data_IF_859754741567
#
_entry.id   IF_859754741567
#
_cell.length_a   1.000
_cell.length_b   1.000
_cell.length_c   1.000
_cell.angle_alpha   90.00
_cell.angle_beta   90.00
_cell.angle_gamma   90.00
#
_symmetry.space_group_name_H-M   'P 1'
#
loop_
_entity.id
_entity.type
_entity.pdbx_description
1 polymer ?
#
# COMPACT_ATOMS: atom_id res chain seq x y z
N UNK A 1 -14.52 45.09 10.43
CA UNK A 1 -12.84 44.04 10.17
C UNK A 1 -13.83 42.81 10.53
N UNK A 2 -13.63 41.95 10.04
CA UNK A 2 -14.12 40.67 10.47
C UNK A 2 -13.19 40.01 9.51
N UNK A 3 -12.77 39.24 10.66
CA UNK A 3 -11.34 38.27 9.96
C UNK A 3 -11.42 36.99 8.97
N UNK A 4 -10.47 37.22 8.34
CA UNK A 4 -9.98 35.81 7.45
C UNK A 4 -9.50 34.64 7.85
N UNK A 5 -10.76 33.73 8.20
CA UNK A 5 -10.05 32.49 8.59
C UNK A 5 -9.60 32.18 6.62
N UNK A 6 -8.19 32.06 6.81
CA UNK A 6 -7.61 30.80 5.80
C UNK A 6 -8.05 29.86 5.77
N UNK A 7 -8.85 29.25 5.05
CA UNK A 7 -8.81 27.70 4.68
C UNK A 7 -7.63 27.04 4.04
N UNK A 8 -6.68 26.75 5.40
CA UNK A 8 -5.75 25.50 5.10
C UNK A 8 -6.14 24.40 4.24
N UNK A 9 -6.42 24.29 2.96
CA UNK A 9 -6.17 23.13 1.99
C UNK A 9 -5.14 22.12 2.51
N UNK A 10 -5.99 21.31 3.42
CA UNK A 10 -5.16 19.88 3.49
C UNK A 10 -4.65 18.73 2.25
N UNK A 11 -3.68 18.68 1.65
CA UNK A 11 -3.19 18.29 0.78
C UNK A 11 -3.83 17.10 0.31
N UNK A 12 -4.23 16.67 -0.92
CA UNK A 12 -5.25 15.46 -1.69
C UNK A 12 -4.56 14.49 -1.37
N UNK A 13 -3.12 13.91 -0.49
CA UNK A 13 -2.33 13.36 -0.51
C UNK A 13 -2.85 12.73 1.04
N UNK A 14 -3.69 13.27 1.78
CA UNK A 14 -3.74 12.99 3.19
C UNK A 14 -5.04 12.52 2.91
N UNK A 15 -5.97 12.23 2.23
CA UNK A 15 -7.31 11.60 2.53
C UNK A 15 -6.93 10.90 1.70
N UNK A 16 -5.71 10.37 0.69
CA UNK A 16 -5.47 8.91 0.11
C UNK A 16 -5.01 8.11 1.41
N UNK A 17 -4.41 8.15 2.46
CA UNK A 17 -3.90 8.30 3.87
C UNK A 17 -4.80 7.46 4.71
N UNK A 18 -5.73 7.99 4.71
CA UNK A 18 -6.98 8.38 5.71
C UNK A 18 -7.79 7.26 5.14
N UNK A 19 -7.54 6.84 3.88
CA UNK A 19 -8.17 5.76 3.33
C UNK A 19 -7.64 4.55 3.65
N UNK A 20 -6.07 4.12 3.83
CA UNK A 20 -5.74 2.73 4.22
C UNK A 20 -5.81 2.59 5.54
N UNK A 21 -6.05 3.99 6.70
CA UNK A 21 -6.48 4.09 7.92
C UNK A 21 -7.55 3.49 8.52
N UNK A 22 -8.48 3.68 7.62
CA UNK A 22 -10.34 2.89 7.64
C UNK A 22 -10.23 1.53 7.38
N UNK A 23 -9.31 0.70 6.67
CA UNK A 23 -9.59 -0.87 6.47
C UNK A 23 -9.16 -1.47 7.96
N UNK A 24 -10.57 -1.88 8.68
CA UNK A 24 -10.99 -2.70 9.51
C UNK A 24 -10.37 -4.16 9.32
N UNK A 25 -8.94 -4.52 8.99
CA UNK A 25 -8.78 -5.53 9.36
C UNK A 25 -9.09 -6.16 10.83
N UNK A 26 -9.12 -5.24 11.55
CA UNK A 26 -9.25 -5.48 12.68
C UNK A 26 -10.55 -6.21 12.95
N UNK A 27 -11.74 -5.93 12.15
CA UNK A 27 -13.03 -6.13 12.19
C UNK A 27 -13.35 -7.79 11.91
N UNK A 28 -12.60 -7.81 10.33
CA UNK A 28 -13.11 -9.23 9.89
C UNK A 28 -11.87 -10.55 10.63
N UNK A 29 -10.41 -10.01 11.17
CA UNK A 29 -10.22 -10.93 11.97
C UNK A 29 -11.35 -11.35 13.67
N UNK A 30 -12.30 -10.55 13.96
CA UNK A 30 -12.75 -10.73 15.25
C UNK A 30 -14.39 -10.60 15.05
N UNK A 31 -14.57 -10.57 13.67
CA UNK A 31 -16.14 -10.85 13.44
C UNK A 31 -16.53 -12.47 13.24
N UNK A 32 -15.42 -13.39 13.33
CA UNK A 32 -15.91 -14.42 13.56
C UNK A 32 -16.42 -15.08 15.28
N UNK A 33 -16.84 -13.79 15.85
CA UNK A 33 -16.81 -13.76 17.32
C UNK A 33 -18.77 -12.56 17.65
N UNK A 34 -19.44 -13.03 16.24
CA UNK A 34 -20.92 -12.33 16.46
C UNK A 34 -21.58 -13.31 17.16
N UNK A 35 -21.87 -13.73 18.28
CA UNK A 35 -22.48 -14.00 19.00
C UNK A 35 -21.95 -14.17 20.59
N UNK A 36 -21.58 -13.16 21.62
CA UNK A 36 -21.72 -12.87 22.26
C UNK A 36 -21.73 -11.57 23.01
N UNK A 37 -22.61 -10.78 23.05
CA UNK A 37 -22.65 -9.24 23.41
C UNK A 37 -22.54 -9.24 24.86
N UNK A 38 -21.22 -8.69 25.04
CA UNK A 38 -20.88 -8.15 26.75
C UNK A 38 -19.78 -9.18 26.87
N UNK A 39 -18.54 -8.16 26.41
CA UNK A 39 -17.35 -8.82 27.34
C UNK A 39 -16.29 -7.78 26.90
N UNK A 40 -15.95 -6.55 27.48
CA UNK A 40 -14.95 -6.27 28.10
C UNK A 40 -14.17 -5.43 27.22
N UNK A 41 -14.53 -3.63 27.50
CA UNK A 41 -13.88 -2.56 27.04
C UNK A 41 -12.42 -2.60 28.60
N UNK A 42 -11.83 -3.51 28.54
CA UNK A 42 -10.84 -3.45 30.15
C UNK A 42 -9.50 -4.43 29.33
N UNK A 43 -8.92 -4.12 28.19
CA UNK A 43 -7.42 -4.88 27.67
C UNK A 43 -7.30 -3.56 27.17
N UNK A 44 -6.23 -2.35 27.94
CA UNK A 44 -4.96 -2.57 28.41
C UNK A 44 -4.48 -1.31 29.30
N UNK A 45 -5.31 -1.78 30.29
CA UNK A 45 -4.41 -0.30 31.34
C UNK A 45 -3.54 -0.59 32.59
N UNK A 46 -2.72 -2.27 32.18
CA UNK A 46 -1.46 -2.39 32.75
C UNK A 46 -0.04 -2.21 31.23
N UNK A 47 -0.88 -1.63 30.13
CA UNK A 47 0.57 -1.04 29.61
C UNK A 47 0.97 0.53 29.41
N UNK A 48 0.36 1.22 30.78
CA UNK A 48 0.48 2.51 31.12
C UNK A 48 1.70 2.83 31.70
N UNK A 49 2.65 1.30 32.27
CA UNK A 49 3.54 2.15 32.82
C UNK A 49 5.03 1.57 31.67
N UNK A 50 6.05 2.63 32.48
CA UNK A 50 6.86 2.69 31.06
C UNK A 50 7.35 1.92 30.78
N UNK A 51 7.33 0.59 32.44
CA UNK A 51 8.24 -0.61 31.87
C UNK A 51 7.42 -1.79 31.15
N UNK A 52 6.15 -1.59 30.76
CA UNK A 52 5.15 -2.95 30.44
C UNK A 52 5.87 -3.37 28.85
N UNK A 53 6.03 -2.33 28.34
CA UNK A 53 6.81 -2.91 26.20
C UNK A 53 7.63 -3.41 26.63
N UNK A 54 9.12 -2.97 26.97
CA UNK A 54 10.45 -3.68 27.31
C UNK A 54 9.98 -4.66 27.51
N UNK A 55 9.50 -5.35 29.07
CA UNK A 55 9.11 -6.61 29.83
C UNK A 55 8.27 -7.35 28.77
N UNK A 56 7.23 -7.36 27.90
CA UNK A 56 6.82 -8.13 27.03
C UNK A 56 7.91 -8.17 25.90
N UNK A 57 8.49 -7.32 25.29
CA UNK A 57 9.76 -7.75 24.53
C UNK A 57 10.12 -8.77 24.71
N UNK A 58 10.91 -8.76 25.97
CA UNK A 58 11.84 -9.78 26.78
C UNK A 58 10.29 -11.43 26.69
N UNK A 59 9.82 -11.16 26.78
CA UNK A 59 8.78 -12.62 26.71
C UNK A 59 8.69 -13.06 25.28
N UNK A 60 9.34 -12.19 24.38
CA UNK A 60 8.98 -12.63 23.04
C UNK A 60 10.81 -14.16 22.65
N UNK A 61 11.51 -13.60 23.55
CA UNK A 61 12.80 -14.69 23.81
C UNK A 61 11.95 -16.07 24.10
N UNK A 62 10.95 -15.91 25.19
CA UNK A 62 10.75 -17.41 25.27
C UNK A 62 9.74 -18.53 24.71
N UNK A 63 9.83 -19.23 24.21
CA UNK A 63 9.07 -19.96 22.88
C UNK A 63 7.08 -19.73 23.31
N UNK A 64 7.04 -20.49 24.92
CA UNK A 64 6.20 -20.86 25.47
C UNK A 64 4.96 -19.03 25.82
N UNK A 65 5.58 -18.26 25.78
CA UNK A 65 5.27 -16.82 26.01
C UNK A 65 4.82 -16.03 24.89
N UNK A 66 5.88 -16.36 23.81
CA UNK A 66 5.93 -15.45 22.46
C UNK A 66 4.82 -15.08 21.63
N UNK A 67 4.05 -16.42 21.63
CA UNK A 67 2.40 -15.47 20.84
C UNK A 67 1.22 -15.11 21.80
N UNK A 68 1.29 -14.94 23.26
CA UNK A 68 0.93 -13.79 24.15
C UNK A 68 1.59 -12.72 23.56
N UNK A 69 2.74 -12.76 24.12
CA UNK A 69 3.75 -11.20 23.33
C UNK A 69 3.27 -10.36 22.31
N UNK A 70 3.28 -11.52 21.55
CA UNK A 70 3.17 -10.82 19.90
C UNK A 70 1.39 -10.51 19.90
N UNK A 71 0.76 -11.13 20.46
CA UNK A 71 -1.16 -10.76 20.44
C UNK A 71 -0.63 -9.62 21.42
N UNK A 72 -0.07 -9.30 22.45
CA UNK A 72 -0.13 -8.34 23.39
C UNK A 72 0.84 -6.81 22.69
N UNK A 73 1.99 -7.05 21.81
CA UNK A 73 2.76 -5.59 21.55
C UNK A 73 1.27 -5.71 20.15
N UNK A 74 0.81 -6.32 19.32
CA UNK A 74 0.28 -6.27 18.38
C UNK A 74 -1.05 -5.50 18.58
N UNK A 75 -2.19 -6.14 19.40
CA UNK A 75 -2.89 -4.95 20.17
C UNK A 75 -2.54 -3.59 20.28
N UNK A 76 -1.36 -3.17 20.87
CA UNK A 76 -1.39 -2.11 21.55
C UNK A 76 -0.81 -1.17 20.48
N UNK A 77 -0.11 -1.76 19.16
CA UNK A 77 0.41 -1.00 18.41
C UNK A 77 -0.69 -0.23 17.58
N UNK A 78 -1.96 -1.56 17.46
CA UNK A 78 -3.17 -0.70 16.72
C UNK A 78 -3.78 0.14 17.50
N UNK A 79 -3.89 -0.23 18.91
CA UNK A 79 -4.75 1.12 19.46
C UNK A 79 -4.05 2.12 19.35
N UNK A 80 -2.50 1.97 19.53
CA UNK A 80 -1.50 3.87 19.61
C UNK A 80 -1.16 3.99 18.76
N UNK A 81 -2.09 3.51 17.33
CA UNK A 81 -1.15 4.26 15.82
C UNK A 81 -2.15 5.33 15.66
N UNK A 82 -3.37 5.64 15.86
CA UNK A 82 -4.02 7.21 16.14
C UNK A 82 -4.35 7.38 17.49
N UNK A 83 -4.21 6.64 18.70
CA UNK A 83 -4.65 7.43 19.73
C UNK A 83 -3.74 8.22 20.60
N UNK A 84 -2.15 7.66 20.08
CA UNK A 84 -0.66 8.14 20.67
C UNK A 84 0.28 7.97 19.52
N UNK A 85 0.52 8.63 18.53
CA UNK A 85 1.50 8.20 17.64
C UNK A 85 3.11 8.23 18.11
N UNK A 86 3.51 9.27 19.37
CA UNK A 86 4.38 8.91 20.08
C UNK A 86 4.87 7.64 20.18
N UNK A 87 4.03 7.12 21.21
CA UNK A 87 4.15 5.81 21.75
C UNK A 87 4.20 4.74 20.68
N UNK A 88 3.46 4.84 19.60
CA UNK A 88 3.61 3.88 18.34
C UNK A 88 5.18 3.80 18.04
N UNK A 89 5.72 5.41 17.83
CA UNK A 89 6.73 4.91 17.02
C UNK A 89 8.30 4.15 17.86
N UNK A 90 7.73 5.23 19.32
CA UNK A 90 9.14 4.49 20.38
C UNK A 90 8.51 3.24 20.41
N UNK A 91 7.79 2.44 19.98
CA UNK A 91 7.35 1.00 20.18
C UNK A 91 8.07 0.23 18.89
N UNK A 92 7.75 0.80 18.01
CA UNK A 92 8.70 0.30 16.52
C UNK A 92 9.91 0.38 16.68
N UNK A 93 10.32 1.58 17.17
CA UNK A 93 11.96 2.07 17.62
C UNK A 93 12.50 1.17 18.63
N UNK A 94 11.92 0.60 19.84
CA UNK A 94 12.67 -0.41 20.72
C UNK A 94 12.37 -1.54 19.80
N UNK A 95 11.54 -2.16 19.19
CA UNK A 95 11.28 -3.59 18.69
C UNK A 95 12.41 -4.05 17.94
N UNK A 96 12.91 -2.74 16.86
CA UNK A 96 14.05 -2.96 15.95
C UNK A 96 15.49 -3.01 16.77
N UNK A 97 15.41 -2.24 17.49
CA UNK A 97 17.03 -2.24 18.29
C UNK A 97 16.81 -3.15 19.68
N UNK A 98 15.76 -4.05 19.94
CA UNK A 98 15.74 -4.83 21.14
C UNK A 98 16.84 -6.12 20.76
N UNK A 99 17.33 -7.01 21.22
CA UNK A 99 18.10 -7.92 21.27
C UNK A 99 17.22 -9.11 20.90
N UNK A 100 17.54 -9.78 19.57
CA UNK A 100 17.05 -11.05 19.14
C UNK A 100 15.89 -10.71 19.00
N UNK A 101 15.04 -9.51 18.81
CA UNK A 101 13.59 -9.15 18.20
C UNK A 101 13.19 -9.37 17.07
N UNK A 102 14.21 -8.79 16.18
CA UNK A 102 14.28 -9.25 14.58
C UNK A 102 14.21 -10.66 14.32
N UNK A 103 15.48 -11.10 14.98
CA UNK A 103 15.49 -12.40 14.28
C UNK A 103 14.23 -13.43 14.73
N UNK A 104 13.75 -12.87 16.16
CA UNK A 104 12.62 -13.97 16.45
C UNK A 104 11.25 -13.33 15.43
N UNK A 105 11.24 -12.27 14.93
CA UNK A 105 10.05 -11.72 14.30
C UNK A 105 10.21 -12.48 12.48
N UNK A 106 11.54 -12.83 12.34
CA UNK A 106 11.69 -13.80 10.59
C UNK A 106 11.27 -14.62 10.99
N UNK A 107 11.81 -15.73 12.15
CA UNK A 107 11.65 -16.87 12.61
C UNK A 107 10.14 -17.30 12.24
N UNK A 108 9.06 -16.32 12.79
CA UNK A 108 8.17 -16.27 12.71
C UNK A 108 7.31 -16.26 10.90
N UNK A 109 8.04 -15.95 10.48
CA UNK A 109 7.61 -15.72 9.13
C UNK A 109 8.44 -17.10 8.51
N UNK A 110 9.40 -17.64 8.82
CA UNK A 110 9.65 -18.80 7.76
C UNK A 110 9.53 -19.98 8.53
N UNK A 111 8.59 -19.90 9.71
CA UNK A 111 8.05 -21.08 10.40
C UNK A 111 6.78 -20.70 9.61
N UNK A 112 6.10 -19.86 9.00
CA UNK A 112 4.92 -19.87 8.36
C UNK A 112 5.06 -20.24 6.86
N UNK A 113 6.37 -20.47 6.13
CA UNK A 113 6.56 -20.80 5.09
C UNK A 113 6.59 -22.17 5.13
N UNK A 114 6.68 -22.63 6.41
CA UNK A 114 6.60 -24.51 6.58
C UNK A 114 5.37 -24.97 6.44
N UNK A 115 4.40 -24.11 6.85
CA UNK A 115 3.05 -24.47 7.00
C UNK A 115 2.40 -24.07 5.17
N UNK A 116 2.88 -23.08 4.63
CA UNK A 116 2.55 -23.08 3.20
C UNK A 116 2.49 -24.23 2.36
N UNK A 117 3.97 -24.71 2.61
CA UNK A 117 4.31 -25.90 1.73
C UNK A 117 3.78 -26.79 1.86
N UNK A 118 3.63 -27.28 3.69
CA UNK A 118 2.86 -28.63 4.21
C UNK A 118 1.57 -28.62 3.70
N UNK A 119 0.66 -27.52 3.45
CA UNK A 119 -0.82 -27.45 3.54
C UNK A 119 -1.34 -27.02 4.32
N UNK A 120 -0.78 -26.88 5.82
CA UNK A 120 -1.46 -26.99 6.95
C UNK A 120 -1.83 -25.96 7.55
N UNK A 121 -2.16 -24.73 6.77
CA UNK A 121 -2.39 -23.18 6.82
C UNK A 121 -3.70 -23.21 7.84
N UNK A 122 -3.99 -23.05 9.13
CA UNK A 122 -5.37 -22.65 9.51
C UNK A 122 -5.16 -21.21 10.34
N UNK A 123 -6.62 -20.53 10.64
CA UNK A 123 -7.08 -19.34 11.51
C UNK A 123 -6.09 -19.00 12.43
N UNK A 124 -5.49 -20.29 13.16
CA UNK A 124 -4.22 -19.51 14.52
C UNK A 124 -3.01 -18.88 13.82
N UNK A 125 -2.43 -19.44 12.83
CA UNK A 125 -1.50 -19.48 12.24
C UNK A 125 -1.35 -18.47 11.21
N UNK A 126 -2.79 -18.15 10.51
CA UNK A 126 -2.80 -16.36 10.07
C UNK A 126 -2.71 -15.71 10.91
N UNK A 127 -3.58 -16.00 11.69
CA UNK A 127 -3.82 -14.68 13.44
C UNK A 127 -2.32 -14.44 13.73
N UNK A 128 -1.38 -15.70 13.97
CA UNK A 128 -0.21 -15.26 14.77
C UNK A 128 0.69 -14.40 13.94
N UNK A 129 0.67 -14.66 12.93
CA UNK A 129 1.72 -14.10 11.66
C UNK A 129 1.26 -12.46 11.27
N UNK A 130 -0.13 -12.52 11.33
CA UNK A 130 -1.13 -11.45 11.52
C UNK A 130 -0.16 -10.42 12.67
N UNK A 131 0.34 -10.37 13.53
CA UNK A 131 0.38 -10.17 14.62
C UNK A 131 2.02 -9.20 14.73
N UNK A 132 2.71 -10.41 13.35
CA UNK A 132 4.15 -10.52 13.58
C UNK A 132 4.07 -9.15 12.28
N UNK A 133 3.62 -9.26 11.75
CA UNK A 133 2.92 -8.21 10.11
C UNK A 133 2.73 -6.61 10.79
N UNK A 134 1.77 -6.70 12.16
CA UNK A 134 1.90 -5.45 12.84
C UNK A 134 2.83 -4.80 12.97
N UNK A 135 3.65 -5.29 13.89
CA UNK A 135 4.67 -5.13 14.51
C UNK A 135 6.09 -4.83 13.53
N UNK A 136 6.03 -5.91 12.36
CA UNK A 136 7.03 -4.68 11.03
C UNK A 136 6.37 -3.62 10.71
N UNK A 137 4.96 -3.40 10.55
CA UNK A 137 4.38 -2.00 10.10
C UNK A 137 5.09 -1.27 11.09
N UNK A 138 5.04 -1.02 12.37
CA UNK A 138 5.78 -0.46 13.62
C UNK A 138 6.37 0.13 13.10
N UNK A 139 7.42 -0.85 12.74
CA UNK A 139 9.48 -0.64 12.53
C UNK A 139 9.21 -0.14 11.16
N UNK A 140 8.58 -0.21 10.03
CA UNK A 140 8.18 -0.01 8.98
C UNK A 140 7.78 1.71 8.77
N UNK A 141 7.32 2.15 9.51
CA UNK A 141 6.09 3.39 9.93
C UNK A 141 7.40 4.62 10.84
N UNK A 142 8.10 4.07 11.40
CA UNK A 142 8.72 4.78 12.45
C UNK A 142 10.26 5.14 11.55
N UNK A 143 10.75 6.32 11.25
CA UNK A 143 11.78 7.02 10.60
C UNK A 143 13.40 6.86 10.87
N UNK A 144 13.13 6.83 12.25
CA UNK A 144 14.30 5.92 12.68
C UNK A 144 14.85 4.61 12.45
N UNK A 145 14.17 3.50 11.93
CA UNK A 145 14.05 2.09 11.64
C UNK A 145 13.70 1.72 9.81
N UNK A 146 12.91 3.02 9.77
CA UNK A 146 12.34 2.06 8.45
C UNK A 146 13.54 2.14 7.04
N UNK A 147 14.72 2.57 7.24
CA UNK A 147 15.42 2.79 6.07
C UNK A 147 16.64 1.43 7.40
N UNK A 148 16.76 1.43 8.14
CA UNK A 148 17.38 -0.05 8.64
C UNK A 148 16.92 -1.58 8.26
N UNK A 149 15.64 -1.52 8.36
CA UNK A 149 14.75 -2.37 7.95
C UNK A 149 15.03 -2.72 6.60
N UNK A 150 14.73 -1.64 6.05
CA UNK A 150 15.30 -1.97 4.10
C UNK A 150 16.67 -2.88 4.31
N UNK A 151 17.64 -1.64 4.70
CA UNK A 151 19.03 -2.56 4.49
C UNK A 151 19.24 -3.95 4.97
N UNK A 152 18.49 -4.35 6.49
CA UNK A 152 18.66 -5.46 6.30
C UNK A 152 17.72 -6.89 5.88
N UNK A 153 17.03 -6.38 4.73
CA UNK A 153 16.48 -7.68 3.51
C UNK A 153 15.30 -8.37 4.26
N UNK A 154 14.92 -7.92 5.66
CA UNK A 154 13.76 -8.61 6.30
C UNK A 154 12.59 -8.21 5.25
N UNK A 155 12.05 -7.32 4.81
CA UNK A 155 10.80 -6.98 3.98
C UNK A 155 10.85 -7.76 2.57
N UNK A 156 12.02 -8.43 1.86
CA UNK A 156 12.01 -8.86 0.57
C UNK A 156 11.33 -10.66 1.43
N UNK A 157 11.60 -10.75 3.00
CA UNK A 157 11.06 -12.35 3.14
C UNK A 157 9.41 -12.10 3.35
N UNK A 158 8.80 -10.96 2.86
CA UNK A 158 7.41 -10.66 2.84
C UNK A 158 6.96 -11.19 1.39
N UNK A 159 7.73 -11.24 0.14
CA UNK A 159 7.43 -11.45 -1.31
C UNK A 159 6.60 -12.50 -1.58
N UNK A 160 7.20 -13.54 -1.06
CA UNK A 160 6.61 -15.17 -0.87
C UNK A 160 5.54 -15.34 -0.13
N UNK A 161 5.18 -15.04 1.08
CA UNK A 161 3.48 -14.72 1.31
C UNK A 161 2.75 -13.63 0.53
N UNK A 162 3.34 -12.80 -0.17
CA UNK A 162 2.13 -11.75 -1.19
C UNK A 162 1.73 -12.90 -2.31
N UNK A 163 3.11 -13.59 -3.10
CA UNK A 163 2.74 -14.30 -3.99
C UNK A 163 1.99 -15.99 -3.81
N UNK A 164 2.10 -15.51 -2.78
CA UNK A 164 1.25 -17.25 -2.29
C UNK A 164 -0.39 -17.31 -3.21
N UNK A 165 -0.30 -18.25 -3.95
CA UNK A 165 -1.87 -18.78 -4.19
C UNK A 165 -2.56 -19.61 -3.65
N UNK A 166 -3.36 -19.05 -3.09
CA UNK A 166 -4.29 -20.08 -2.24
C UNK A 166 -6.12 -19.80 -2.20
N UNK A 167 -6.77 -20.96 -2.13
CA UNK A 167 -8.35 -20.57 -2.13
C UNK A 167 -8.31 -20.12 -1.15
N UNK A 168 -8.12 -20.17 0.41
CA UNK A 168 -8.88 -20.14 1.59
C UNK A 168 -8.53 -18.26 1.94
N UNK A 169 -9.89 -17.76 2.18
CA UNK A 169 -9.88 -16.50 2.42
C UNK A 169 -9.60 -15.97 3.34
N UNK A 170 -9.00 -16.69 4.26
CA UNK A 170 -8.58 -16.12 5.57
C UNK A 170 -6.61 -15.72 5.50
N UNK A 171 -6.28 -16.53 4.04
CA UNK A 171 -4.85 -15.80 3.59
C UNK A 171 -4.56 -14.61 3.09
N UNK A 172 -6.33 -14.03 2.67
CA UNK A 172 -6.22 -12.80 2.08
C UNK A 172 -5.91 -11.58 2.66
N UNK A 173 -6.26 -11.75 3.85
CA UNK A 173 -6.10 -11.28 5.47
C UNK A 173 -4.57 -11.06 5.55
N UNK A 174 -3.56 -11.88 5.53
CA UNK A 174 -1.87 -12.13 5.67
C UNK A 174 -1.38 -11.37 4.26
N UNK A 175 -2.03 -11.67 2.91
CA UNK A 175 -1.68 -11.02 1.68
C UNK A 175 -1.83 -9.53 1.86
N UNK A 176 -3.01 -9.01 2.47
CA UNK A 176 -3.03 -7.63 2.35
C UNK A 176 -2.21 -7.08 3.45
N UNK A 177 -2.08 -7.29 4.77
CA UNK A 177 -1.01 -7.05 5.49
C UNK A 177 0.31 -7.42 4.98
N UNK A 178 0.57 -8.09 4.50
CA UNK A 178 2.34 -8.14 4.13
C UNK A 178 2.93 -7.65 3.23
N UNK A 179 1.96 -7.29 2.00
CA UNK A 179 1.68 -5.69 1.04
C UNK A 179 1.27 -4.64 2.27
N UNK A 180 0.90 -4.11 2.90
CA UNK A 180 0.53 -2.96 3.68
C UNK A 180 2.07 -2.28 4.40
N UNK A 181 2.90 -3.50 4.89
CA UNK A 181 4.19 -3.37 5.45
C UNK A 181 5.37 -2.57 4.06
N UNK A 182 4.92 -2.93 3.48
CA UNK A 182 5.58 -2.71 1.78
C UNK A 182 5.30 -1.25 1.26
N UNK A 183 3.63 -0.91 1.62
CA UNK A 183 3.11 0.25 1.62
C UNK A 183 3.40 1.30 2.30
N UNK A 184 3.97 0.88 3.56
CA UNK A 184 4.13 1.82 4.43
C UNK A 184 6.14 2.27 4.10
N UNK A 185 6.64 1.19 3.67
CA UNK A 185 7.74 1.59 3.10
C UNK A 185 8.13 2.61 2.29
N UNK A 186 6.89 2.20 1.48
CA UNK A 186 7.06 3.20 0.36
C UNK A 186 6.33 4.54 0.21
N UNK A 187 5.19 4.75 1.18
CA UNK A 187 4.74 5.82 1.60
C UNK A 187 5.40 6.64 2.08
N UNK A 188 6.96 6.46 2.55
CA UNK A 188 7.93 7.48 2.96
C UNK A 188 8.47 8.17 1.50
N UNK A 189 8.22 8.11 0.84
CA UNK A 189 9.03 8.30 -0.45
C UNK A 189 10.40 8.77 -0.81
N UNK A 190 11.42 7.95 0.03
CA UNK A 190 12.62 7.95 0.11
C UNK A 190 13.35 7.30 -0.65
N UNK A 191 14.16 8.08 -1.66
CA UNK A 191 14.27 7.48 -2.42
C UNK A 191 15.38 5.92 -2.62
N UNK A 192 15.98 5.62 -1.59
CA UNK A 192 16.37 4.90 -1.41
C UNK A 192 15.58 3.34 -0.87
N UNK A 193 14.65 3.95 -0.71
CA UNK A 193 13.41 2.92 -0.38
C UNK A 193 12.71 2.53 -1.49
N UNK A 194 12.57 3.17 -2.64
CA UNK A 194 11.82 3.53 -3.96
C UNK A 194 13.12 2.68 -5.12
N UNK A 195 14.72 2.86 -4.59
CA UNK A 195 15.26 1.86 -5.17
C UNK A 195 15.61 0.55 -5.27
N UNK A 196 15.36 0.26 -3.45
CA UNK A 196 15.07 -0.88 -3.08
C UNK A 196 13.44 -1.69 -3.82
N UNK A 197 12.93 -1.11 -3.70
CA UNK A 197 11.31 -1.59 -4.30
C UNK A 197 11.63 -2.05 -5.94
N UNK A 198 12.37 -1.04 -6.27
CA UNK A 198 12.42 -1.41 -7.83
C UNK A 198 14.03 -2.59 -7.90
N UNK A 199 14.68 -2.97 -6.80
CA UNK A 199 15.76 -3.85 -7.13
C UNK A 199 15.35 -5.09 -6.47
N UNK A 200 14.21 -5.62 -5.79
CA UNK A 200 13.65 -6.43 -5.07
C UNK A 200 11.75 -7.11 -5.42
N UNK A 201 11.73 -6.62 -7.11
CA UNK A 201 11.00 -6.74 -7.71
C UNK A 201 9.58 -6.33 -7.63
N UNK A 202 9.47 -5.12 -7.08
CA UNK A 202 8.25 -4.96 -6.16
C UNK A 202 7.15 -4.64 -6.93
N UNK A 203 7.86 -4.25 -8.56
CA UNK A 203 6.60 -3.49 -9.59
C UNK A 203 6.05 -5.26 -9.85
N UNK A 204 6.21 -6.29 -9.97
CA UNK A 204 6.05 -7.40 -10.93
C UNK A 204 5.29 -8.12 -9.56
N UNK A 205 5.51 -7.71 -8.44
CA UNK A 205 4.84 -8.47 -7.10
C UNK A 205 3.38 -8.08 -6.80
N UNK A 206 3.56 -6.56 -7.29
CA UNK A 206 1.91 -5.48 -7.38
C UNK A 206 0.99 -6.03 -8.66
N UNK A 207 1.56 -6.06 -9.39
CA UNK A 207 1.12 -6.58 -11.11
C UNK A 207 0.28 -7.86 -10.35
N UNK A 208 1.20 -9.37 -9.91
CA UNK A 208 0.68 -10.35 -10.07
C UNK A 208 -0.28 -10.39 -8.34
N UNK A 209 -0.21 -9.12 -7.65
CA UNK A 209 -0.68 -8.82 -6.48
C UNK A 209 -2.84 -8.78 -6.70
N UNK A 210 -2.49 -7.70 -7.55
CA UNK A 210 -3.32 -7.28 -8.33
C UNK A 210 -4.77 -8.40 -9.21
N UNK A 211 -3.48 -9.16 -9.72
CA UNK A 211 -4.72 -10.34 -10.46
C UNK A 211 -5.53 -11.06 -9.44
N UNK A 212 -4.62 -11.43 -8.47
CA UNK A 212 -4.77 -12.84 -8.01
C UNK A 212 -5.92 -12.04 -6.30
N UNK A 213 -5.27 -11.05 -5.98
CA UNK A 213 -5.79 -10.71 -4.47
C UNK A 213 -7.06 -9.97 -4.61
N UNK A 214 -7.88 -9.77 -3.54
CA UNK A 214 -8.94 -9.49 -3.38
C UNK A 214 -9.05 -8.04 -3.55
N UNK A 215 -10.07 -7.22 -2.88
CA UNK A 215 -10.06 -5.69 -2.93
C UNK A 215 -9.17 -5.15 -2.38
N UNK A 216 -9.13 -5.62 -1.41
CA UNK A 216 -7.77 -4.73 -0.36
C UNK A 216 -6.83 -5.00 -0.57
N UNK A 217 -6.20 -6.06 -1.11
CA UNK A 217 -4.90 -6.41 -1.46
C UNK A 217 -4.82 -5.73 -3.31
N UNK A 218 -5.24 -5.45 -4.03
CA UNK A 218 -5.08 -4.77 -5.03
C UNK A 218 -5.07 -3.21 -4.86
N UNK A 219 -5.97 -2.61 -3.73
CA UNK A 219 -5.50 -1.18 -3.51
C UNK A 219 -4.73 -1.16 -2.51
N UNK A 220 -3.96 -1.79 -2.08
CA UNK A 220 -2.51 -1.31 -1.35
C UNK A 220 -1.04 -1.74 -2.32
N UNK A 221 -1.81 -2.68 -3.42
CA UNK A 221 -0.92 -2.58 -4.74
C UNK A 221 -0.44 -1.68 -4.95
N UNK A 222 -2.12 -1.19 -5.98
CA UNK A 222 -1.99 0.13 -6.70
C UNK A 222 -1.34 1.36 -5.97
N UNK A 223 -1.77 1.23 -4.58
CA UNK A 223 -0.90 2.28 -4.16
C UNK A 223 0.69 2.19 -3.70
N UNK A 224 1.39 1.35 -3.89
CA UNK A 224 2.60 0.71 -4.01
C UNK A 224 3.25 1.18 -5.32
N UNK A 225 2.37 0.65 -6.47
CA UNK A 225 2.73 1.01 -7.84
C UNK A 225 2.95 2.41 -7.76
N UNK A 226 1.66 3.14 -7.55
CA UNK A 226 2.03 4.65 -7.70
C UNK A 226 2.91 5.48 -6.89
N UNK A 227 3.34 5.07 -5.38
CA UNK A 227 4.34 5.37 -4.95
C UNK A 227 5.85 5.11 -5.61
N UNK A 228 5.69 4.24 -6.27
CA UNK A 228 7.32 3.80 -7.75
C UNK A 228 7.01 4.91 -8.27
N UNK A 229 5.95 5.02 -9.07
CA UNK A 229 5.77 5.91 -10.56
C UNK A 229 5.58 7.61 -10.03
N UNK A 230 5.60 7.93 -8.92
CA UNK A 230 5.95 9.05 -7.86
C UNK A 230 7.56 9.70 -8.43
N UNK A 231 8.59 8.57 -7.85
CA UNK A 231 9.80 8.94 -8.34
C UNK A 231 10.24 8.82 -9.87
N UNK A 232 11.15 9.13 -10.18
CA UNK A 232 11.77 9.32 -11.53
C UNK A 232 12.62 7.80 -12.09
N UNK A 233 13.21 7.63 -10.58
CA UNK A 233 13.60 5.81 -10.77
C UNK A 233 12.82 4.88 -11.67
N UNK A 234 11.60 5.15 -10.52
CA UNK A 234 10.35 4.22 -10.98
C UNK A 234 9.32 4.07 -12.26
N UNK A 235 9.55 5.44 -12.61
CA UNK A 235 9.33 5.89 -14.08
C UNK A 235 10.12 5.26 -15.06
N UNK A 236 11.36 5.72 -14.69
CA UNK A 236 12.63 5.05 -16.12
C UNK A 236 12.58 3.44 -15.48
N UNK A 237 12.70 3.02 -14.94
CA UNK A 237 12.65 1.45 -14.57
C UNK A 237 11.49 0.77 -15.60
N UNK A 238 10.31 1.19 -15.07
CA UNK A 238 9.12 0.69 -15.55
C UNK A 238 8.78 1.07 -17.55
N UNK A 239 9.22 2.14 -17.77
CA UNK A 239 9.34 2.28 -18.91
C UNK A 239 10.57 2.14 -19.98
N UNK A 240 11.67 1.65 -19.17
CA UNK A 240 12.60 0.90 -19.63
C UNK A 240 12.80 -0.08 -20.84
N UNK A 241 13.40 0.36 -21.88
CA UNK A 241 13.69 -0.95 -23.37
C UNK A 241 13.46 -2.43 -22.66
N UNK A 242 14.32 -2.62 -21.69
CA UNK A 242 14.30 -4.03 -20.68
C UNK A 242 12.88 -4.75 -19.96
N UNK A 243 12.53 -3.50 -19.89
CA UNK A 243 10.96 -3.48 -19.13
C UNK A 243 9.56 -3.87 -19.72
N UNK A 244 9.59 -4.18 -21.19
CA UNK A 244 8.94 -3.88 -22.34
C UNK A 244 7.52 -4.73 -21.75
N UNK A 245 7.90 -6.33 -20.94
CA UNK A 245 6.84 -6.82 -21.28
C UNK A 245 6.43 -6.55 -19.82
N UNK A 246 7.19 -5.82 -18.73
CA UNK A 246 6.59 -5.75 -17.25
C UNK A 246 5.13 -4.38 -17.69
N UNK A 247 5.67 -3.11 -18.34
CA UNK A 247 5.01 -2.21 -18.81
C UNK A 247 3.88 -2.62 -19.35
N UNK A 248 3.89 -3.75 -20.28
CA UNK A 248 3.04 -4.53 -21.01
C UNK A 248 2.07 -4.85 -20.00
N UNK A 249 2.63 -5.71 -19.57
CA UNK A 249 1.40 -6.24 -18.42
C UNK A 249 0.69 -5.68 -17.41
N UNK A 250 1.09 -4.98 -17.29
CA UNK A 250 0.62 -3.52 -16.36
C UNK A 250 -0.55 -3.44 -16.70
N UNK A 251 -0.06 -2.45 -18.13
CA UNK A 251 -1.39 -2.18 -19.10
C UNK A 251 -2.69 -2.76 -19.22
N UNK A 252 -2.02 -4.16 -19.67
CA UNK A 252 -3.37 -4.99 -19.65
C UNK A 252 -4.06 -5.64 -18.23
N UNK A 253 -3.05 -5.66 -17.51
CA UNK A 253 -3.70 -5.82 -15.71
C UNK A 253 -4.72 -4.57 -15.47
N UNK A 254 -4.46 -3.31 -15.72
CA UNK A 254 -5.45 -2.23 -15.34
C UNK A 254 -6.24 -2.30 -16.26
N UNK A 255 -6.04 -2.81 -17.21
CA UNK A 255 -7.57 -2.65 -18.48
C UNK A 255 -8.62 -3.97 -18.31
N UNK A 256 -7.99 -5.29 -17.86
CA UNK A 256 -8.95 -5.89 -17.06
C UNK A 256 -9.56 -5.58 -15.82
N UNK A 257 -8.78 -5.13 -14.63
CA UNK A 257 -9.17 -4.37 -13.76
C UNK A 257 -10.70 -3.20 -14.32
N UNK A 258 -9.75 -2.54 -14.84
CA UNK A 258 -11.08 -1.11 -15.53
C UNK A 258 -12.52 -1.97 -15.99
N UNK A 259 -12.46 -2.60 -16.80
CA UNK A 259 -13.14 -3.42 -17.39
C UNK A 259 -14.08 -4.49 -16.20
N UNK A 260 -13.77 -4.56 -15.66
CA UNK A 260 -14.11 -5.29 -14.16
C UNK A 260 -15.28 -3.90 -13.50
N UNK A 261 -14.62 -2.88 -12.89
CA UNK A 261 -15.14 -2.01 -12.04
C UNK A 261 -16.03 -1.55 -12.82
N UNK A 262 -15.66 -1.48 -14.35
CA UNK A 262 -17.60 -0.93 -15.27
C UNK A 262 -19.14 -1.64 -14.87
N UNK A 263 -18.48 -3.21 -14.53
CA UNK A 263 -19.53 -3.65 -15.10
C UNK A 263 -19.70 -4.20 -13.19
N UNK A 264 -19.19 -4.56 -12.42
CA UNK A 264 -19.61 -4.25 -11.09
C UNK A 264 -18.86 -2.66 -10.20
N UNK A 265 -20.17 -1.97 -9.92
CA UNK A 265 -19.55 -1.29 -8.69
C UNK A 265 -19.58 -0.93 -7.60
N UNK A 266 -20.02 -1.84 -7.32
CA UNK A 266 -19.49 -2.34 -5.16
C UNK A 266 -18.07 -2.28 -5.13
N UNK A 267 -17.13 -2.03 -5.89
CA UNK A 267 -16.02 -1.65 -5.92
C UNK A 267 -15.15 -0.49 -5.25
N UNK A 268 -14.07 -0.71 -4.31
CA UNK A 268 -13.52 0.28 -4.27
C UNK A 268 -13.21 1.78 -5.23
N UNK A 269 -13.52 3.04 -4.79
CA UNK A 269 -13.33 3.63 -6.30
C UNK A 269 -11.76 4.30 -5.88
N UNK A 270 -11.13 3.91 -4.83
CA UNK A 270 -9.50 4.08 -4.74
C UNK A 270 -8.97 2.90 -5.43
N UNK A 271 -8.95 2.36 -6.55
CA UNK A 271 -9.08 1.60 -7.82
C UNK A 271 -8.88 2.09 -9.19
N UNK A 272 -10.06 3.00 -9.70
CA UNK A 272 -9.77 3.72 -10.53
C UNK A 272 -9.46 4.85 -10.08
N UNK A 273 -9.16 5.40 -8.99
CA UNK A 273 -8.20 6.36 -8.82
C UNK A 273 -6.86 6.44 -9.24
N UNK A 274 -6.32 5.33 -8.23
CA UNK A 274 -4.95 4.99 -8.41
C UNK A 274 -4.47 4.56 -9.90
N UNK A 275 -5.36 3.74 -10.68
CA UNK A 275 -5.33 3.34 -11.95
C UNK A 275 -4.96 4.41 -12.87
N UNK A 276 -5.97 5.24 -12.83
CA UNK A 276 -5.60 6.77 -13.50
C UNK A 276 -4.68 7.78 -13.08
N UNK A 277 -4.10 7.65 -11.76
CA UNK A 277 -3.17 7.96 -11.49
C UNK A 277 -1.89 7.94 -11.90
N UNK A 278 -1.70 6.70 -11.70
CA UNK A 278 -0.55 5.62 -12.30
C UNK A 278 -0.20 5.92 -14.37
N UNK A 279 -1.12 5.85 -15.05
CA UNK A 279 -1.05 6.50 -16.33
C UNK A 279 -0.54 7.76 -16.42
N UNK A 280 -1.48 8.25 -15.70
CA UNK A 280 -0.46 10.10 -15.45
C UNK A 280 0.46 10.29 -15.71
N UNK A 281 1.26 9.37 -14.31
CA UNK A 281 1.98 9.27 -14.07
C UNK A 281 3.37 8.70 -14.89
N UNK A 282 2.95 7.63 -15.52
CA UNK A 282 3.73 6.91 -16.69
C UNK A 282 3.50 7.97 -17.89
N UNK A 283 2.86 9.16 -18.09
CA UNK A 283 2.88 9.88 -19.37
C UNK A 283 3.87 11.06 -19.16
N UNK A 284 4.82 11.25 -18.05
CA UNK A 284 5.84 12.20 -17.98
C UNK A 284 7.16 11.16 -18.79
N UNK A 285 6.67 10.13 -19.34
CA UNK A 285 7.89 8.77 -20.07
C UNK A 285 7.45 8.97 -21.47
N UNK A 286 8.18 9.37 -22.37
CA UNK A 286 7.82 9.45 -23.84
C UNK A 286 7.28 8.06 -23.62
N UNK A 287 7.98 6.85 -23.60
CA UNK A 287 7.31 5.31 -24.31
C UNK A 287 6.27 4.90 -22.94
N UNK A 288 5.71 5.82 -21.73
CA UNK A 288 4.71 5.25 -20.69
C UNK A 288 3.59 6.20 -21.99
N UNK A 289 3.77 7.16 -22.40
CA UNK A 289 2.82 8.05 -22.86
C UNK A 289 2.34 7.59 -24.04
N UNK A 290 3.15 6.74 -24.76
CA UNK A 290 2.45 5.96 -26.14
C UNK A 290 1.74 4.96 -25.43
N UNK A 291 2.45 4.24 -24.62
CA UNK A 291 1.90 3.04 -23.99
C UNK A 291 0.62 3.36 -23.57
N UNK A 292 0.60 4.25 -22.90
CA UNK A 292 -1.25 4.77 -22.60
C UNK A 292 -1.72 5.02 -23.25
N UNK A 293 -1.62 6.08 -24.43
CA UNK A 293 -2.48 6.34 -25.44
C UNK A 293 -3.11 4.91 -26.11
N UNK A 294 -2.14 4.21 -26.59
CA UNK A 294 -2.23 3.14 -27.61
C UNK A 294 -3.41 2.17 -27.01
N UNK A 295 -3.75 2.06 -25.47
CA UNK A 295 -4.16 1.47 -24.46
C UNK A 295 -4.52 1.43 -24.09
N UNK A 296 -5.04 3.13 -23.69
CA UNK A 296 -6.87 3.20 -22.66
C UNK A 296 -8.01 2.66 -23.03
N UNK A 297 -8.22 1.99 -21.95
CA UNK A 297 -9.18 1.21 -21.82
C UNK A 297 -10.25 1.93 -22.01
N UNK A 298 -11.11 1.77 -22.60
CA UNK A 298 -12.56 2.49 -23.43
C UNK A 298 -13.25 3.13 -22.30
N UNK A 299 -14.00 2.08 -21.53
CA UNK A 299 -14.81 2.02 -20.15
C UNK A 299 -14.10 3.35 -19.48
N UNK A 300 -13.00 4.19 -20.11
CA UNK A 300 -12.23 5.35 -18.86
C UNK A 300 -13.21 6.65 -20.37
N UNK A 301 -13.21 6.33 -21.04
CA UNK A 301 -13.86 7.63 -22.21
C UNK A 301 -15.64 7.20 -22.45
N UNK A 302 -16.08 6.12 -21.97
CA UNK A 302 -17.18 5.69 -22.99
C UNK A 302 -18.55 6.33 -21.83
N UNK A 303 -18.74 6.83 -20.98
CA UNK A 303 -19.60 7.17 -19.72
C UNK A 303 -19.80 5.95 -18.56
N UNK A 304 -18.95 5.07 -18.60
CA UNK A 304 -18.92 3.58 -17.58
C UNK A 304 -18.79 4.21 -16.47
N UNK A 305 -18.29 5.19 -15.81
CA UNK A 305 -18.10 5.36 -14.35
C UNK A 305 -18.90 6.74 -14.17
N UNK A 306 -19.88 7.94 -15.12
CA UNK A 306 -20.27 8.51 -14.93
C UNK A 306 -21.05 8.89 -13.40
N UNK A 307 -21.68 7.51 -12.94
CA UNK A 307 -22.30 8.00 -11.43
C UNK A 307 -21.07 8.04 -10.54
N UNK A 308 -20.00 7.38 -10.31
CA UNK A 308 -18.61 7.38 -9.48
C UNK A 308 -18.25 8.76 -9.71
N UNK A 309 -17.83 9.17 -11.20
CA UNK A 309 -17.54 10.48 -11.18
C UNK A 309 -18.32 11.88 -10.70
N UNK A 310 -19.84 11.59 -10.48
CA UNK A 310 -20.39 12.48 -9.67
C UNK A 310 -19.77 12.66 -8.10
N UNK A 311 -20.11 11.30 -8.14
CA UNK A 311 -20.22 11.16 -6.34
C UNK A 311 -18.45 11.70 -5.56
N UNK A 312 -17.39 11.34 -6.94
CA UNK A 312 -15.88 11.86 -6.71
C UNK A 312 -15.58 12.15 -7.50
N UNK A 313 -15.42 13.92 -7.16
CA UNK A 313 -15.05 15.01 -8.08
C UNK A 313 -13.71 15.05 -8.17
N UNK A 314 -12.85 14.36 -7.00
CA UNK A 314 -11.54 13.65 -7.45
C UNK A 314 -10.71 13.15 -8.54
N UNK A 315 -11.38 12.24 -8.79
CA UNK A 315 -11.41 11.30 -9.34
C UNK A 315 -11.51 11.62 -11.27
N UNK A 316 -13.23 12.57 -11.24
CA UNK A 316 -12.99 13.29 -12.15
C UNK A 316 -12.15 14.72 -12.70
N UNK A 317 -11.64 14.85 -11.61
CA UNK A 317 -10.30 16.05 -12.13
C UNK A 317 -9.02 15.26 -12.68
N UNK A 318 -8.58 14.41 -12.08
CA UNK A 318 -7.29 13.32 -12.53
C UNK A 318 -8.00 12.38 -13.71
N UNK A 319 -9.26 12.02 -13.82
CA UNK A 319 -9.64 11.79 -15.62
C UNK A 319 -9.21 12.89 -16.48
N UNK A 320 -9.97 14.19 -16.19
CA UNK A 320 -9.51 15.56 -16.63
C UNK A 320 -8.27 15.59 -17.46
N UNK A 321 -7.30 15.49 -16.23
CA UNK A 321 -5.95 15.51 -16.66
C UNK A 321 -5.19 14.57 -17.64
N UNK A 322 -5.49 13.41 -17.44
CA UNK A 322 -5.03 11.78 -18.25
C UNK A 322 -5.79 12.34 -20.09
N UNK A 323 -7.11 12.75 -19.79
CA UNK A 323 -7.98 13.29 -20.84
C UNK A 323 -6.88 14.21 -21.85
N UNK A 324 -6.44 15.25 -21.15
CA UNK A 324 -5.90 16.58 -21.42
C UNK A 324 -4.55 16.12 -22.22
N UNK A 325 -3.96 15.40 -21.20
CA UNK A 325 -2.60 14.75 -21.67
C UNK A 325 -2.70 13.46 -22.90
N UNK A 326 -3.66 12.96 -22.93
CA UNK A 326 -3.14 11.74 -24.03
C UNK A 326 -4.10 12.41 -25.54
N UNK A 327 -4.60 13.40 -24.99
CA UNK A 327 -5.33 14.23 -25.89
C UNK A 327 -6.31 13.91 -26.87
N UNK A 328 -7.69 13.58 -26.82
CA UNK A 328 -8.30 14.22 -28.04
C UNK A 328 -8.08 15.81 -27.56
N UNK A 329 -6.90 15.76 -28.33
CA UNK A 329 -7.03 17.48 -28.47
C UNK A 329 -7.31 17.33 -30.27
N UNK A 330 -8.47 17.33 -30.52
CA UNK A 330 -8.78 18.22 -31.85
C UNK A 330 -9.88 18.84 -31.41
N UNK A 331 -10.62 19.65 -30.83
CA UNK A 331 -11.75 20.74 -30.63
C UNK A 331 -10.84 21.97 -29.58
N UNK A 332 -10.20 21.75 -28.98
CA UNK A 332 -9.72 23.30 -28.53
C UNK A 332 -8.46 23.78 -28.48
N UNK A 333 -8.02 25.28 -29.58
CA UNK A 333 -6.85 25.48 -29.95
C UNK A 333 -6.70 25.15 -31.59
N UNK A 334 -7.02 26.00 -32.66
CA UNK A 334 -6.09 25.92 -33.82
C UNK A 334 -4.65 26.47 -33.64
N UNK A 335 -3.99 25.32 -34.07
CA UNK A 335 -2.46 25.18 -34.05
C UNK A 335 -1.73 26.77 -34.59
N UNK A 336 -1.44 27.71 -34.33
CA UNK A 336 -0.33 28.74 -34.70
C UNK A 336 0.27 29.24 -33.43
N UNK A 337 0.34 28.51 -32.23
CA UNK A 337 0.57 29.97 -30.79
C UNK A 337 1.36 28.92 -29.64
N UNK A 338 1.41 27.85 -29.74
CA UNK A 338 2.23 26.89 -28.88
C UNK A 338 3.45 26.44 -29.14
N UNK A 339 4.26 26.29 -29.83
CA UNK A 339 5.01 25.60 -30.52
C UNK A 339 6.71 26.81 -29.61
N UNK A 340 6.47 28.07 -29.01
CA UNK A 340 7.78 28.71 -28.74
C UNK A 340 7.54 28.57 -27.21
N UNK A 341 6.22 28.60 -26.83
CA UNK A 341 6.64 28.56 -25.15
C UNK A 341 6.97 27.02 -24.78
N UNK A 342 6.45 26.19 -25.02
CA UNK A 342 6.83 24.67 -23.98
C UNK A 342 8.44 24.29 -24.18
N UNK A 343 8.74 24.17 -25.48
CA UNK A 343 10.27 24.22 -26.05
C UNK A 343 11.56 25.27 -24.93
N UNK A 344 11.45 26.73 -24.81
CA UNK A 344 11.88 27.27 -23.83
C UNK A 344 11.77 27.41 -22.70
N UNK A 345 10.83 26.26 -21.78
CA UNK A 345 11.10 26.11 -20.82
C UNK A 345 11.69 24.46 -20.30
N UNK A 346 12.15 23.59 -21.37
CA UNK A 346 13.38 22.71 -21.07
C UNK A 346 14.16 22.49 -21.15
N UNK A 347 14.91 23.87 -21.59
CA UNK A 347 16.36 24.37 -22.41
C UNK A 347 16.76 24.82 -20.86
N UNK A 348 16.35 24.97 -19.84
CA UNK A 348 16.60 25.73 -18.25
C UNK A 348 16.89 25.21 -17.13
N UNK A 349 16.98 24.16 -17.08
CA UNK A 349 17.27 22.89 -16.03
C UNK A 349 18.15 21.69 -16.52
#
# INVERSE_FOLDING_TARGET
MADNEELQEEPLEERTLNLLDDFEIDQELSASKSNKKGRRKHSMKWMKTPMAIPEVMVELQDQELRETALRCLSSFLIEKRKEDPENYNRTGYLLYNSCGTMAILLQEVIMFYGMMNDGSLNVRSAKRLANVLTLFQSIAANPETRQKFVNSHVPNYLIPLILFETTLETFDIVRAMALSVIGILCQAREPKIIQWAINSDMVEVCQISIQIGNELSKVIAMHILEAILQDWSGVSYICSPTSDDLLKGLMETWGRLVAYLAEDQDFSPRLLFHIIRCAVLLCKHRRGFNIVMDNLPVQITDGSFQDMLEEFPVIRCLLDELSLIVGKIEKCFPISSLHDSLVSRMEAY
#
